data_IF_573342818826
#
_entry.id   IF_573342818826
#
_cell.length_a   1.000
_cell.length_b   1.000
_cell.length_c   1.000
_cell.angle_alpha   90.00
_cell.angle_beta   90.00
_cell.angle_gamma   90.00
#
_symmetry.space_group_name_H-M   'P 1'
#
loop_
_entity.id
_entity.type
_entity.pdbx_description
1 polymer ?
#
# COMPACT_ATOMS: atom_id res chain seq x y z
N UNK A 1 25.11 -13.56 -0.21
CA UNK A 1 24.29 -14.56 -1.26
C UNK A 1 22.84 -14.91 -0.95
N UNK A 2 21.70 -14.48 -0.51
CA UNK A 2 20.15 -15.28 -0.30
C UNK A 2 19.48 -14.85 -1.45
N UNK A 3 19.68 -15.51 -2.34
CA UNK A 3 18.12 -15.44 -3.84
C UNK A 3 16.67 -16.72 -3.34
N UNK A 4 15.92 -15.97 -2.39
CA UNK A 4 15.12 -16.35 -2.12
C UNK A 4 14.00 -15.89 -3.47
N UNK A 5 13.55 -17.21 -4.48
CA UNK A 5 12.44 -16.96 -5.37
C UNK A 5 11.04 -15.89 -5.33
N UNK A 6 11.05 -14.85 -5.86
CA UNK A 6 9.92 -14.11 -6.36
C UNK A 6 8.48 -15.24 -6.72
N UNK A 7 8.21 -15.39 -5.33
CA UNK A 7 6.87 -15.73 -5.13
C UNK A 7 5.86 -15.27 -5.37
N UNK A 8 4.78 -14.97 -6.17
CA UNK A 8 3.42 -15.07 -6.64
C UNK A 8 2.87 -14.55 -4.89
N UNK A 9 2.98 -13.36 -4.60
CA UNK A 9 2.25 -12.30 -4.09
C UNK A 9 1.55 -12.03 -4.54
N UNK A 10 0.29 -13.09 -4.79
CA UNK A 10 -1.57 -12.45 -4.94
C UNK A 10 -0.99 -11.63 -3.30
N UNK A 11 -1.60 -9.97 -4.14
CA UNK A 11 -2.72 -9.39 -3.43
C UNK A 11 -3.72 -9.82 -2.87
N UNK A 12 -4.04 -10.02 -2.00
CA UNK A 12 -5.51 -10.21 -1.42
C UNK A 12 -6.66 -9.47 -2.20
N UNK A 13 -7.18 -9.59 -3.03
CA UNK A 13 -8.27 -8.25 -3.06
C UNK A 13 -9.37 -9.12 -2.40
N UNK A 14 -9.42 -9.22 -1.04
CA UNK A 14 -10.69 -9.33 -0.37
C UNK A 14 -11.07 -8.05 0.26
N UNK A 15 -12.47 -7.68 0.18
CA UNK A 15 -13.23 -6.60 0.71
C UNK A 15 -13.60 -6.85 1.78
N UNK A 16 -12.90 -6.52 2.98
CA UNK A 16 -13.43 -7.17 4.49
C UNK A 16 -15.23 -6.66 4.65
N UNK A 17 -15.39 -7.90 5.18
CA UNK A 17 -17.01 -8.03 5.44
C UNK A 17 -17.04 -6.89 6.65
N UNK A 18 -18.35 -6.44 6.27
CA UNK A 18 -18.89 -5.62 7.41
C UNK A 18 -18.74 -5.66 8.47
N UNK A 19 -17.62 -4.90 9.65
CA UNK A 19 -17.81 -5.11 10.70
C UNK A 19 -15.69 -4.32 11.12
N UNK A 20 -14.93 -4.86 10.19
CA UNK A 20 -13.44 -4.54 10.08
C UNK A 20 -12.87 -3.51 8.93
N UNK A 21 -12.87 -1.89 9.64
CA UNK A 21 -12.90 -1.13 8.18
C UNK A 21 -11.01 -1.53 8.71
N UNK A 22 -10.50 -2.11 8.08
CA UNK A 22 -8.79 -2.25 8.57
C UNK A 22 -8.47 -1.17 7.59
N UNK A 23 -7.78 0.09 7.84
CA UNK A 23 -6.94 0.49 6.89
C UNK A 23 -5.60 0.45 6.60
N UNK A 24 -5.62 -0.04 5.25
CA UNK A 24 -4.43 -0.42 4.35
C UNK A 24 -3.30 0.91 3.57
N UNK A 25 -2.45 0.51 3.85
CA UNK A 25 -1.21 1.61 3.17
C UNK A 25 -0.09 0.87 2.29
N UNK A 26 -0.64 1.15 1.09
CA UNK A 26 0.60 0.67 -0.17
C UNK A 26 1.41 1.56 -0.32
N UNK A 27 2.69 1.34 0.19
CA UNK A 27 3.84 2.11 0.26
C UNK A 27 5.29 1.21 0.24
N UNK A 28 6.45 2.49 0.04
CA UNK A 28 7.79 2.08 -0.27
C UNK A 28 8.63 2.35 0.98
N UNK A 29 9.43 1.90 1.13
CA UNK A 29 9.75 1.72 2.41
C UNK A 29 10.95 2.72 2.26
N UNK A 30 11.55 3.54 1.45
CA UNK A 30 12.43 4.45 0.71
C UNK A 30 11.47 5.38 0.46
N UNK A 31 10.47 5.92 -0.05
CA UNK A 31 9.69 6.71 -0.16
C UNK A 31 9.62 7.57 0.68
N UNK A 32 9.74 9.00 0.83
CA UNK A 32 9.96 10.03 1.40
C UNK A 32 8.00 10.78 1.90
N UNK A 33 7.48 10.64 0.95
CA UNK A 33 5.79 10.07 0.84
C UNK A 33 5.22 9.15 1.67
N UNK A 34 5.37 7.91 1.30
CA UNK A 34 5.04 7.02 2.36
C UNK A 34 5.85 6.99 3.73
N UNK A 35 6.66 7.32 4.20
CA UNK A 35 7.58 7.85 4.99
C UNK A 35 6.59 8.85 5.94
N UNK A 36 5.83 9.95 5.25
CA UNK A 36 5.13 10.71 6.20
C UNK A 36 4.00 10.29 6.68
N UNK A 37 3.44 9.49 5.64
CA UNK A 37 2.18 8.74 6.01
C UNK A 37 1.85 8.01 7.07
N UNK A 38 3.26 7.12 7.12
CA UNK A 38 3.59 6.06 8.25
C UNK A 38 3.47 6.53 9.99
N UNK A 39 4.03 8.43 9.88
CA UNK A 39 4.28 9.02 10.78
C UNK A 39 3.09 9.22 11.29
N UNK A 40 2.36 9.91 10.40
CA UNK A 40 0.92 10.47 10.69
C UNK A 40 0.11 9.45 11.26
N UNK A 41 0.30 8.02 10.85
CA UNK A 41 -0.76 6.55 11.14
C UNK A 41 -0.16 6.70 12.41
N UNK A 42 1.28 6.46 13.09
CA UNK A 42 1.85 6.38 14.38
C UNK A 42 1.71 7.25 15.58
N UNK A 43 1.39 8.60 14.91
CA UNK A 43 0.86 10.03 16.43
C UNK A 43 -0.62 9.67 16.00
N UNK A 44 -1.62 9.54 15.27
CA UNK A 44 -2.84 9.04 15.19
C UNK A 44 -3.11 7.97 16.18
N UNK A 45 -1.82 7.12 16.47
CA UNK A 45 -2.93 5.83 16.93
C UNK A 45 -3.39 4.84 16.34
N UNK A 46 -3.29 4.89 15.13
CA UNK A 46 -4.15 3.96 14.28
C UNK A 46 -3.67 2.81 13.77
N UNK A 47 -4.49 2.21 13.59
CA UNK A 47 -3.78 0.20 13.08
C UNK A 47 -3.89 0.29 11.69
N UNK A 48 -3.12 -0.11 11.21
CA UNK A 48 -3.01 -0.28 9.69
C UNK A 48 -2.23 -1.07 8.99
N UNK A 49 -2.65 -1.68 8.09
CA UNK A 49 -1.98 -2.81 7.69
C UNK A 49 -1.09 -2.42 6.65
N UNK A 50 0.51 -2.74 6.43
CA UNK A 50 1.18 -2.34 5.21
C UNK A 50 1.54 -3.32 4.36
N UNK A 51 1.20 -2.85 2.52
CA UNK A 51 1.41 -3.06 1.37
C UNK A 51 2.55 -2.71 0.88
N UNK A 52 3.92 -3.63 0.85
CA UNK A 52 5.01 -3.29 0.42
C UNK A 52 4.73 -2.88 -1.17
N UNK A 53 5.19 -1.56 -1.88
CA UNK A 53 5.37 -1.86 -3.06
C UNK A 53 6.49 -1.43 -3.61
N UNK A 54 7.40 -2.59 -4.85
CA UNK A 54 8.97 -2.64 -5.15
C UNK A 54 8.77 -1.86 -6.11
N UNK A 55 9.15 -0.06 -5.85
CA UNK A 55 9.14 0.58 -6.39
C UNK A 55 10.58 0.45 -7.96
N UNK A 56 11.78 -1.05 -7.15
CA UNK A 56 12.73 -1.00 -8.59
C UNK A 56 12.50 -1.71 -8.96
N UNK A 57 11.66 -2.79 -9.12
CA UNK A 57 10.71 -3.69 -9.42
C UNK A 57 9.74 -3.34 -10.52
N UNK A 58 9.38 -1.73 -10.45
CA UNK A 58 8.33 -1.59 -11.57
C UNK A 58 6.73 -2.07 -10.64
N UNK A 59 6.68 -2.58 -9.35
CA UNK A 59 5.80 -3.08 -9.32
C UNK A 59 4.36 -1.94 -9.42
N UNK A 60 4.35 -0.66 -9.15
CA UNK A 60 3.78 0.06 -9.12
C UNK A 60 2.81 0.23 -10.44
N UNK A 61 3.45 0.14 -11.17
CA UNK A 61 3.43 0.24 -13.33
C UNK A 61 2.15 -1.41 -13.34
N UNK A 62 2.51 -2.51 -12.72
CA UNK A 62 1.47 -3.65 -13.40
C UNK A 62 0.31 -3.57 -13.28
N UNK A 63 -0.49 -4.45 -13.90
CA UNK A 63 -1.99 -4.03 -14.02
C UNK A 63 -2.93 -4.80 -12.24
N UNK A 64 -1.82 -5.07 -11.79
CA UNK A 64 -2.55 -5.42 -10.34
C UNK A 64 -2.38 -4.44 -9.79
N UNK A 65 -1.68 -3.75 -9.24
CA UNK A 65 -1.65 -2.58 -8.97
C UNK A 65 -2.15 -1.02 -9.64
N UNK A 66 -2.02 -0.92 -10.36
CA UNK A 66 -2.99 0.06 -11.60
C UNK A 66 -4.31 -0.09 -11.07
N UNK A 67 -5.16 -1.59 -11.29
CA UNK A 67 -6.75 -1.92 -10.65
C UNK A 67 -6.68 -1.16 -9.42
N UNK A 68 -6.08 -1.31 -8.39
CA UNK A 68 -6.08 -0.47 -7.20
C UNK A 68 -5.74 1.24 -7.60
N UNK A 69 -4.73 1.56 -8.01
CA UNK A 69 -4.25 2.66 -8.01
C UNK A 69 -4.31 3.06 -9.32
N UNK A 70 -5.10 3.85 -10.27
CA UNK A 70 -4.62 4.08 -11.50
C UNK A 70 -3.85 4.76 -11.82
N UNK A 71 -3.19 5.93 -11.06
CA UNK A 71 -2.13 6.66 -11.04
C UNK A 71 -0.68 5.96 -10.95
N UNK A 72 -0.51 4.68 -10.75
CA UNK A 72 0.40 3.75 -10.46
C UNK A 72 1.80 4.75 -9.65
N UNK A 73 1.10 5.49 -8.56
CA UNK A 73 2.20 5.58 -7.31
C UNK A 73 2.11 5.67 -6.07
N UNK A 74 2.90 6.04 -5.21
CA UNK A 74 2.67 4.82 -3.84
C UNK A 74 3.03 6.70 -3.04
N UNK A 75 2.61 6.91 -1.48
CA UNK A 75 1.56 6.05 -0.85
C UNK A 75 0.19 6.41 -1.55
N UNK A 76 -0.24 4.89 -1.45
CA UNK A 76 -1.56 5.24 -1.58
C UNK A 76 -2.49 4.15 -0.20
N UNK A 77 -3.54 4.90 0.01
CA UNK A 77 -4.20 4.85 1.56
C UNK A 77 -5.35 3.91 0.76
N UNK A 78 -5.76 2.83 1.29
CA UNK A 78 -7.68 2.35 1.70
C UNK A 78 -8.18 2.49 2.76
N UNK A 79 -9.11 3.06 2.99
CA UNK A 79 -10.08 2.94 4.18
C UNK A 79 -11.40 3.03 3.60
N UNK A 80 -11.84 1.55 3.77
CA UNK A 80 -13.06 1.08 3.08
C UNK A 80 -13.28 1.35 1.67
N UNK A 81 -14.23 2.37 1.63
CA UNK A 81 -14.64 3.04 0.43
C UNK A 81 -14.07 4.08 -0.35
N UNK A 82 -12.94 4.67 0.95
CA UNK A 82 -12.39 5.53 1.08
C UNK A 82 -10.57 5.71 0.25
N UNK A 83 -10.53 6.07 -0.73
CA UNK A 83 -9.03 5.62 -1.43
C UNK A 83 -8.11 6.95 -1.81
N UNK A 84 -7.16 7.09 -1.11
CA UNK A 84 -6.79 8.72 -1.52
C UNK A 84 -5.32 8.50 -1.68
N UNK A 85 -4.92 9.04 -2.98
CA UNK A 85 -3.51 8.98 -3.52
C UNK A 85 -2.83 10.60 -3.31
N UNK A 86 -1.29 10.34 -3.42
CA UNK A 86 -0.60 11.34 -2.82
C UNK A 86 -0.55 12.28 -1.71
N UNK A 87 0.56 12.53 -0.99
CA UNK A 87 1.14 13.51 -0.05
C UNK A 87 1.39 14.73 -0.36
N UNK A 88 0.64 15.06 0.03
CA UNK A 88 0.74 16.77 -0.13
C UNK A 88 2.12 17.35 1.14
#
# INVERSE_FOLDING_TARGET
MDTRPAGERQVPLHLPTQGQIMLQLFGYWRSSASYRVRIVMQLKGLDYEQHPVNLRQGEQREKAYRRLNPQGLVPFLVDGEVQVGQSV
#
